data_IF_330550238566
#
_entry.id   IF_330550238566
#
_cell.length_a   1.000
_cell.length_b   1.000
_cell.length_c   1.000
_cell.angle_alpha   90.00
_cell.angle_beta   90.00
_cell.angle_gamma   90.00
#
_symmetry.space_group_name_H-M   'P 1'
#
loop_
_entity.id
_entity.type
_entity.pdbx_description
1 polymer ?
#
# COMPACT_ATOMS: atom_id res chain seq x y z
N UNK A 1 -32.44 -0.06 4.14
CA UNK A 1 -31.57 -0.03 3.12
C UNK A 1 -30.42 0.59 3.72
N UNK A 2 -30.19 2.06 4.74
CA UNK A 2 -29.57 2.48 5.04
C UNK A 2 -28.25 1.25 5.36
N UNK A 3 -28.56 0.81 6.58
CA UNK A 3 -27.83 -0.22 7.35
C UNK A 3 -26.99 -0.99 6.07
N UNK A 4 -27.73 -1.81 5.47
CA UNK A 4 -26.80 -2.70 4.26
C UNK A 4 -25.73 -1.89 3.36
N UNK A 5 -26.11 -0.33 3.50
CA UNK A 5 -25.88 0.51 2.30
C UNK A 5 -24.39 1.11 3.09
N UNK A 6 -24.27 0.99 4.41
CA UNK A 6 -23.14 1.52 4.92
C UNK A 6 -22.32 0.10 5.57
N UNK A 7 -22.84 -0.74 6.00
CA UNK A 7 -21.88 -2.59 5.75
C UNK A 7 -21.98 -2.95 4.77
N UNK A 8 -22.05 -2.49 3.60
CA UNK A 8 -21.33 -2.87 2.57
C UNK A 8 -20.27 -1.83 1.66
N UNK A 9 -20.41 -0.72 2.14
CA UNK A 9 -19.49 -0.04 1.69
C UNK A 9 -18.18 0.19 2.66
N UNK A 10 -18.54 -0.31 3.87
CA UNK A 10 -17.86 -1.11 5.41
C UNK A 10 -16.80 -2.00 4.76
N UNK A 11 -17.58 -2.39 4.46
CA UNK A 11 -17.03 -3.87 3.97
C UNK A 11 -16.03 -3.85 2.88
N UNK A 12 -16.29 -3.13 1.66
CA UNK A 12 -15.65 -3.02 0.48
C UNK A 12 -14.26 -2.18 0.52
N UNK A 13 -14.45 -0.83 1.75
CA UNK A 13 -13.44 -0.31 2.15
C UNK A 13 -12.19 -1.01 2.38
N UNK A 14 -12.75 -2.13 3.48
CA UNK A 14 -11.26 -2.99 4.18
C UNK A 14 -11.44 -3.94 3.20
N UNK A 15 -11.81 -4.87 2.18
CA UNK A 15 -11.59 -6.01 1.77
C UNK A 15 -11.75 -5.91 0.73
N UNK A 16 -11.26 -4.47 -0.30
CA UNK A 16 -11.51 -3.91 -1.22
C UNK A 16 -12.59 -4.32 -2.60
N UNK A 17 -13.15 -5.40 -2.26
CA UNK A 17 -14.86 -5.65 -2.74
C UNK A 17 -15.92 -5.63 -1.80
N UNK A 18 -16.81 -5.18 -2.49
CA UNK A 18 -17.99 -4.61 -1.40
C UNK A 18 -18.85 -6.65 -2.20
N UNK A 19 -19.94 -6.97 -0.83
CA UNK A 19 -20.92 -7.72 -0.95
C UNK A 19 -21.91 -7.56 -2.03
N UNK A 20 -22.05 -6.23 -2.43
CA UNK A 20 -22.61 -5.75 -3.72
C UNK A 20 -21.89 -5.06 -4.20
N UNK A 21 -21.53 -4.79 -5.81
CA UNK A 21 -20.85 -4.76 -6.88
C UNK A 21 -22.04 -3.86 -7.86
N UNK A 22 -21.68 -2.78 -8.57
CA UNK A 22 -21.22 -2.07 -7.68
C UNK A 22 -21.60 -1.40 -6.65
N UNK A 23 -20.23 -0.57 -5.39
CA UNK A 23 -21.03 -0.46 -4.29
C UNK A 23 -21.80 0.60 -4.49
N UNK A 24 -22.07 1.79 -5.31
CA UNK A 24 -22.99 2.77 -5.69
C UNK A 24 -24.33 2.49 -6.19
N UNK A 25 -24.48 1.13 -6.43
CA UNK A 25 -25.53 0.79 -7.78
C UNK A 25 -26.15 -0.41 -6.52
N UNK A 26 -27.18 -0.54 -5.88
CA UNK A 26 -27.46 -1.70 -5.50
C UNK A 26 -28.87 -1.78 -6.24
N UNK A 27 -29.41 -2.67 -6.74
CA UNK A 27 -30.12 -2.64 -7.75
C UNK A 27 -30.23 -4.67 -7.56
N UNK A 28 -31.44 -4.71 -8.15
CA UNK A 28 -31.88 -5.99 -8.29
C UNK A 28 -31.06 -6.51 -9.20
N UNK A 29 -30.70 -5.98 -10.00
CA UNK A 29 -29.58 -6.81 -11.01
C UNK A 29 -28.14 -6.93 -11.05
N UNK A 30 -28.03 -6.72 -9.29
CA UNK A 30 -26.34 -6.69 -8.67
C UNK A 30 -26.75 -7.23 -7.38
N UNK A 31 -27.12 -8.28 -7.35
CA UNK A 31 -27.57 -9.17 -5.56
C UNK A 31 -26.43 -9.39 -5.01
N UNK A 32 -26.32 -9.19 -3.63
CA UNK A 32 -25.17 -9.70 -2.82
C UNK A 32 -24.66 -10.92 -3.19
N UNK A 33 -23.36 -11.25 -3.09
CA UNK A 33 -22.56 -12.22 -3.48
C UNK A 33 -22.82 -13.37 -1.86
N UNK A 34 -23.11 -12.77 -0.83
CA UNK A 34 -23.55 -13.51 0.30
C UNK A 34 -24.33 -12.86 1.17
N UNK A 35 -26.03 -12.88 0.83
CA UNK A 35 -27.06 -11.96 1.38
C UNK A 35 -27.07 -12.35 2.46
N UNK A 36 -26.81 -13.50 3.24
CA UNK A 36 -26.60 -13.49 4.59
C UNK A 36 -26.18 -12.69 5.67
N UNK A 37 -24.83 -12.75 5.17
CA UNK A 37 -23.69 -11.86 5.48
C UNK A 37 -23.99 -10.52 5.78
N UNK A 38 -24.18 -10.02 4.37
CA UNK A 38 -24.72 -8.18 4.51
C UNK A 38 -25.96 -8.14 5.48
N UNK A 39 -26.75 -8.93 5.57
CA UNK A 39 -28.11 -8.75 6.59
C UNK A 39 -27.76 -9.20 8.41
N UNK A 40 -26.39 -9.70 8.51
CA UNK A 40 -26.43 -9.74 9.81
C UNK A 40 -25.31 -8.89 10.25
N UNK A 41 -24.49 -8.21 8.64
CA UNK A 41 -24.15 -7.32 9.45
C UNK A 41 -24.41 -5.69 9.56
N UNK A 42 -25.71 -5.58 8.52
CA UNK A 42 -26.76 -4.51 8.58
C UNK A 42 -27.38 -4.88 9.79
N UNK A 43 -27.61 -5.68 10.52
CA UNK A 43 -28.55 -6.07 11.72
C UNK A 43 -27.54 -5.60 12.98
N UNK A 44 -26.85 -6.36 12.88
CA UNK A 44 -25.42 -6.12 13.91
C UNK A 44 -25.65 -4.47 13.99
N UNK A 45 -24.92 -3.71 12.85
CA UNK A 45 -25.08 -1.97 13.00
C UNK A 45 -26.43 -1.48 13.59
N UNK A 46 -27.51 -1.86 13.10
CA UNK A 46 -28.70 -1.32 13.33
C UNK A 46 -28.98 -1.46 14.90
N UNK A 47 -28.48 -2.87 15.34
CA UNK A 47 -28.87 -3.45 16.94
C UNK A 47 -27.78 -3.03 17.91
N UNK A 48 -26.87 -2.04 17.46
CA UNK A 48 -25.47 -1.30 17.98
C UNK A 48 -26.01 0.03 18.22
N UNK A 49 -27.32 0.67 17.77
CA UNK A 49 -27.41 1.87 17.36
C UNK A 49 -26.95 2.72 16.29
N UNK A 50 -26.16 1.99 14.98
CA UNK A 50 -25.29 2.30 14.37
C UNK A 50 -24.33 3.09 14.48
N UNK A 51 -23.58 2.02 15.19
CA UNK A 51 -22.02 2.59 15.94
C UNK A 51 -21.21 1.94 14.64
N UNK A 52 -20.58 2.76 14.12
CA UNK A 52 -19.40 2.88 12.97
C UNK A 52 -18.40 2.15 13.73
N UNK A 53 -17.75 2.69 14.83
CA UNK A 53 -16.50 1.81 15.57
C UNK A 53 -17.10 0.31 15.97
N UNK A 54 -18.25 0.03 16.40
CA UNK A 54 -18.92 -1.47 16.19
C UNK A 54 -18.73 -2.40 15.22
N UNK A 55 -19.10 -1.70 13.66
CA UNK A 55 -18.94 -2.55 12.85
C UNK A 55 -17.92 -2.54 12.35
N UNK A 56 -16.84 -1.58 12.02
CA UNK A 56 -15.62 -1.35 11.83
C UNK A 56 -14.75 -2.91 12.35
N UNK A 57 -15.04 -3.00 13.95
CA UNK A 57 -14.51 -4.14 14.60
C UNK A 57 -15.03 -5.34 14.06
N UNK A 58 -16.45 -5.66 13.58
CA UNK A 58 -16.91 -6.32 13.13
C UNK A 58 -16.03 -6.90 11.99
N UNK A 59 -15.94 -6.24 10.82
CA UNK A 59 -15.10 -6.38 9.76
C UNK A 59 -13.86 -6.71 9.88
N UNK A 60 -12.98 -6.26 10.57
CA UNK A 60 -11.56 -6.55 10.86
C UNK A 60 -11.65 -7.80 11.96
N UNK A 61 -12.33 -8.36 12.51
CA UNK A 61 -11.99 -9.27 13.53
C UNK A 61 -12.10 -10.24 12.54
N UNK A 62 -13.31 -9.91 11.51
CA UNK A 62 -13.91 -11.09 10.75
C UNK A 62 -12.53 -12.03 10.10
N UNK A 63 -13.45 -13.56 9.63
CA UNK A 63 -12.28 -14.04 9.21
C UNK A 63 -11.43 -14.09 7.67
N UNK A 64 -12.22 -13.48 7.04
CA UNK A 64 -12.02 -13.24 5.81
C UNK A 64 -10.77 -12.13 5.59
N UNK A 65 -11.09 -10.95 6.44
CA UNK A 65 -10.37 -9.95 6.64
C UNK A 65 -8.98 -10.71 7.03
N UNK A 66 -8.95 -11.35 7.94
CA UNK A 66 -7.36 -11.99 8.62
C UNK A 66 -6.88 -13.22 7.42
N UNK A 67 -7.35 -13.79 6.50
CA UNK A 67 -6.57 -14.63 5.39
C UNK A 67 -5.88 -14.05 4.78
N UNK A 68 -4.80 -14.84 4.48
CA UNK A 68 -3.69 -14.49 3.67
C UNK A 68 -4.27 -13.85 2.15
N UNK A 69 -3.17 -12.76 1.54
CA UNK A 69 -3.53 -12.63 -0.05
C UNK A 69 -2.91 -13.73 -0.62
N UNK A 70 -2.09 -15.20 -0.64
CA UNK A 70 -1.72 -15.86 -1.16
C UNK A 70 -2.81 -16.75 -1.36
N UNK A 71 -2.74 -17.35 -2.90
CA UNK A 71 -3.46 -18.30 -3.11
C UNK A 71 -2.99 -19.81 -2.94
N UNK A 72 -3.34 -20.50 -2.29
CA UNK A 72 -3.03 -21.96 -2.00
C UNK A 72 -3.90 -23.19 -2.61
N UNK A 73 -5.35 -22.83 -3.18
CA UNK A 73 -6.31 -23.50 -3.77
C UNK A 73 -6.66 -22.99 -5.21
N UNK A 74 -7.28 -23.66 -6.11
CA UNK A 74 -7.40 -23.19 -7.18
C UNK A 74 -9.26 -22.28 -7.13
N UNK A 75 -9.84 -22.81 -6.06
CA UNK A 75 -11.37 -22.53 -5.58
C UNK A 75 -11.27 -21.06 -4.92
N UNK A 76 -9.69 -20.78 -4.93
CA UNK A 76 -9.26 -19.41 -3.75
C UNK A 76 -9.15 -18.28 -5.26
N UNK A 77 -9.31 -18.44 -6.65
CA UNK A 77 -9.38 -17.68 -7.74
C UNK A 77 -10.40 -16.36 -7.55
N UNK A 78 -11.58 -16.79 -7.46
CA UNK A 78 -12.88 -15.88 -7.61
C UNK A 78 -12.75 -15.08 -6.67
N UNK A 79 -12.40 -13.87 -6.30
CA UNK A 79 -11.90 -12.92 -5.03
C UNK A 79 -13.76 -12.51 -4.17
N UNK A 80 -14.02 -12.44 -5.13
CA UNK A 80 -16.22 -12.04 -4.57
C UNK A 80 -16.58 -13.12 -3.95
N UNK A 81 -15.97 -14.28 -3.81
CA UNK A 81 -15.83 -15.11 -2.24
C UNK A 81 -15.41 -14.85 -0.81
N UNK A 82 -14.46 -14.07 -1.17
CA UNK A 82 -13.70 -13.84 0.09
C UNK A 82 -12.77 -15.05 0.46
N UNK A 83 -12.14 -15.60 0.08
CA UNK A 83 -12.15 -17.27 0.53
C UNK A 83 -10.50 -17.01 0.80
N UNK A 84 -9.81 -15.57 0.13
CA UNK A 84 -8.43 -14.84 0.99
C UNK A 84 -8.53 -13.54 0.91
N UNK A 85 -7.70 -12.89 1.46
CA UNK A 85 -7.30 -11.26 1.24
C UNK A 85 -7.09 -10.65 -0.43
N UNK A 86 -7.60 -10.05 -0.67
CA UNK A 86 -8.08 -9.13 -1.72
C UNK A 86 -6.86 -8.41 -2.14
N UNK A 87 -5.63 -8.92 -2.57
CA UNK A 87 -4.67 -7.47 -2.85
C UNK A 87 -5.27 -6.04 -3.51
N UNK A 88 -4.86 -4.78 -2.68
CA UNK A 88 -5.47 -3.83 -2.80
C UNK A 88 -4.19 -2.96 -3.18
N UNK A 89 -4.46 -1.32 -4.34
CA UNK A 89 -3.46 -0.76 -4.48
C UNK A 89 -3.50 0.42 -3.23
N UNK A 90 -2.93 0.90 -2.99
CA UNK A 90 -2.72 2.22 -1.76
C UNK A 90 -3.33 3.36 -2.40
N UNK A 91 -3.88 3.74 -1.57
CA UNK A 91 -4.61 5.21 -2.22
C UNK A 91 -3.91 6.07 -2.49
N UNK A 92 -3.48 7.07 -3.14
CA UNK A 92 -2.58 7.60 -3.59
C UNK A 92 -2.15 8.96 -2.29
N UNK A 93 -2.98 9.15 -1.18
CA UNK A 93 -2.36 9.22 0.06
C UNK A 93 -1.72 8.67 0.58
N UNK A 94 -2.29 7.20 0.51
CA UNK A 94 -1.32 6.43 1.69
C UNK A 94 -0.01 5.67 1.08
N UNK A 95 -0.25 5.97 -0.49
CA UNK A 95 1.37 5.90 -1.38
C UNK A 95 2.19 6.77 -0.31
N UNK A 96 1.84 7.91 -1.00
CA UNK A 96 3.07 9.44 -0.60
C UNK A 96 3.13 9.29 0.97
N UNK A 97 2.30 8.88 1.64
CA UNK A 97 2.40 8.86 3.22
C UNK A 97 3.36 7.74 3.52
N UNK A 98 3.07 6.47 2.67
CA UNK A 98 3.87 5.38 3.06
C UNK A 98 5.94 5.53 2.42
N UNK A 99 5.63 6.57 1.58
CA UNK A 99 7.04 6.95 0.74
C UNK A 99 7.90 7.95 1.66
N UNK A 100 6.68 8.95 2.67
CA UNK A 100 7.44 9.64 3.30
C UNK A 100 8.13 8.88 4.91
N UNK A 101 7.15 7.80 4.99
CA UNK A 101 7.75 7.05 6.53
C UNK A 101 8.71 6.38 5.84
N UNK A 102 8.97 5.92 4.77
CA UNK A 102 10.16 4.56 4.47
C UNK A 102 11.23 5.76 3.83
N UNK A 103 11.16 6.66 3.51
CA UNK A 103 12.31 7.82 3.31
C UNK A 103 12.25 8.57 4.24
N UNK A 104 12.19 8.74 5.04
CA UNK A 104 12.01 10.07 6.72
C UNK A 104 12.13 10.84 6.22
N UNK A 105 11.12 11.68 4.82
CA UNK A 105 10.89 12.36 4.42
C UNK A 105 9.92 12.76 5.46
N UNK A 106 9.69 14.46 6.00
CA UNK A 106 8.52 14.94 5.96
C UNK A 106 8.35 16.26 5.69
N UNK A 107 7.38 16.62 4.87
CA UNK A 107 6.53 17.59 3.83
C UNK A 107 6.40 19.17 4.98
N UNK A 108 6.98 19.47 4.67
CA UNK A 108 7.34 21.00 5.68
C UNK A 108 6.43 21.88 4.90
N UNK A 109 5.51 21.89 4.11
CA UNK A 109 3.83 21.85 4.06
C UNK A 109 2.79 21.98 5.06
N UNK A 110 2.54 22.84 5.74
CA UNK A 110 1.57 22.32 6.53
C UNK A 110 0.22 22.07 6.03
N UNK A 111 -0.46 21.14 6.74
CA UNK A 111 -1.28 20.21 6.19
C UNK A 111 -3.06 21.71 6.52
N UNK A 112 -3.57 21.64 6.51
CA UNK A 112 -4.25 23.05 6.00
C UNK A 112 -5.00 24.14 6.74
N UNK A 113 -4.77 25.25 6.17
CA UNK A 113 -5.55 26.58 6.91
C UNK A 113 -6.27 26.91 5.81
N UNK A 114 -5.46 26.86 4.49
CA UNK A 114 -5.88 27.69 2.70
C UNK A 114 -6.57 27.07 2.23
N UNK A 115 -7.10 27.34 1.09
CA UNK A 115 -7.70 26.26 -0.29
C UNK A 115 -6.68 25.98 -1.21
N UNK A 116 -5.71 26.96 -1.29
CA UNK A 116 -4.69 26.49 -2.69
C UNK A 116 -3.47 25.91 -2.18
N UNK A 117 -3.30 24.75 -1.89
CA UNK A 117 -2.22 24.49 -1.51
C UNK A 117 -1.07 23.29 -2.76
N UNK A 118 -0.03 23.88 -3.15
CA UNK A 118 0.61 23.61 -4.06
C UNK A 118 2.19 22.68 -3.98
N UNK A 119 1.97 21.83 -2.59
CA UNK A 119 2.77 21.02 -1.88
C UNK A 119 3.18 20.33 -2.76
N UNK A 120 4.14 19.21 -2.23
CA UNK A 120 4.67 18.22 -2.70
C UNK A 120 3.56 16.63 -2.85
N UNK A 121 2.87 17.24 -1.57
CA UNK A 121 1.52 16.16 -1.50
C UNK A 121 0.74 16.42 -3.06
N UNK A 122 -0.12 17.65 -2.75
CA UNK A 122 -1.05 17.87 -3.63
C UNK A 122 -0.49 17.49 -5.52
N UNK A 123 0.76 17.58 -5.54
CA UNK A 123 1.09 17.48 -6.99
C UNK A 123 1.35 16.18 -7.17
N UNK A 124 1.49 15.24 -6.14
CA UNK A 124 1.35 14.00 -6.10
C UNK A 124 0.08 13.56 -6.44
N UNK A 125 -0.91 14.27 -5.72
CA UNK A 125 -2.60 13.38 -5.67
C UNK A 125 -2.94 13.79 -6.74
N UNK A 126 -2.51 14.79 -8.07
CA UNK A 126 -3.01 15.45 -8.86
C UNK A 126 -2.71 13.86 -9.76
N UNK A 127 -1.23 14.10 -9.85
CA UNK A 127 -0.89 12.33 -10.93
C UNK A 127 -1.55 11.13 -10.75
N UNK A 128 -2.25 10.87 -9.14
CA UNK A 128 -2.35 9.53 -8.71
C UNK A 128 -4.18 9.37 -8.18
N UNK A 129 -4.78 10.71 -8.97
CA UNK A 129 -6.31 10.47 -8.70
C UNK A 129 -7.30 9.59 -9.62
N UNK A 130 -6.49 8.85 -10.60
CA UNK A 130 -7.09 7.97 -11.35
C UNK A 130 -7.68 7.12 -10.95
N UNK A 131 -7.21 6.08 -10.08
CA UNK A 131 -7.81 4.91 -9.49
C UNK A 131 -9.14 4.38 -8.98
N UNK A 132 -10.10 4.75 -10.14
CA UNK A 132 -11.69 4.16 -9.39
C UNK A 132 -11.66 3.09 -8.20
N UNK A 133 -10.89 1.54 -8.83
CA UNK A 133 -11.60 0.95 -7.73
C UNK A 133 -9.80 0.34 -7.64
N UNK A 134 -9.94 -0.36 -6.08
CA UNK A 134 -8.59 -0.41 -5.33
C UNK A 134 -8.04 -1.35 -5.46
N UNK A 135 -8.95 -2.72 -6.12
CA UNK A 135 -8.54 -4.12 -6.57
C UNK A 135 -8.28 -4.76 -7.83
N UNK A 136 -8.21 -3.37 -8.69
CA UNK A 136 -8.27 -3.01 -10.00
C UNK A 136 -6.46 -2.85 -10.10
N UNK A 137 -5.36 -3.83 -10.76
CA UNK A 137 -4.71 -3.72 -10.51
C UNK A 137 -3.92 -2.77 -11.54
N UNK A 138 -4.22 -2.08 -11.97
CA UNK A 138 -3.14 -0.80 -12.61
C UNK A 138 -2.94 0.44 -12.24
N UNK A 139 -1.73 0.01 -11.52
CA UNK A 139 -0.64 1.08 -11.44
C UNK A 139 -0.61 1.63 -13.30
N UNK A 140 -1.03 2.75 -13.29
CA UNK A 140 -1.18 2.90 -14.78
C UNK A 140 0.59 3.18 -15.30
N UNK A 141 0.57 3.05 -16.51
CA UNK A 141 2.10 3.10 -17.18
C UNK A 141 2.76 4.42 -16.61
N UNK A 142 2.09 5.67 -16.56
CA UNK A 142 2.03 6.95 -16.09
C UNK A 142 2.59 6.92 -14.62
N UNK A 143 1.72 6.68 -13.55
CA UNK A 143 2.06 6.46 -12.43
C UNK A 143 3.20 5.55 -12.02
N UNK A 144 3.28 4.42 -12.78
CA UNK A 144 5.19 3.82 -12.90
C UNK A 144 6.32 4.87 -13.03
N UNK A 145 6.26 5.01 -14.13
CA UNK A 145 6.93 6.25 -14.52
C UNK A 145 6.70 7.20 -13.69
N UNK A 146 5.93 7.95 -12.71
CA UNK A 146 6.09 8.90 -12.38
C UNK A 146 6.92 8.34 -10.83
N UNK A 147 7.15 7.10 -10.34
CA UNK A 147 7.20 6.38 -9.35
C UNK A 147 8.73 6.55 -9.52
N UNK A 148 8.98 5.63 -10.96
CA UNK A 148 10.54 5.47 -11.11
C UNK A 148 11.31 6.76 -11.57
N UNK A 149 10.71 7.99 -11.98
CA UNK A 149 11.27 8.90 -12.64
C UNK A 149 10.76 10.29 -11.80
N UNK A 150 10.03 10.16 -10.80
CA UNK A 150 9.42 11.15 -10.42
C UNK A 150 10.58 12.13 -9.54
N UNK A 151 10.48 13.57 -9.47
CA UNK A 151 11.50 14.38 -8.25
C UNK A 151 11.53 13.93 -7.34
N UNK A 152 10.32 13.81 -6.71
CA UNK A 152 10.35 13.19 -5.27
C UNK A 152 10.51 11.85 -4.77
N UNK A 153 11.05 11.40 -5.54
CA UNK A 153 11.47 9.25 -5.25
C UNK A 153 12.87 9.60 -5.59
N UNK A 154 13.22 10.21 -7.12
CA UNK A 154 14.75 10.26 -7.00
C UNK A 154 15.34 11.44 -5.67
N UNK A 155 14.46 12.20 -5.61
CA UNK A 155 15.21 13.27 -4.09
C UNK A 155 15.99 12.51 -2.84
N UNK A 156 14.60 11.51 -3.00
CA UNK A 156 14.44 10.91 -1.63
C UNK A 156 15.24 9.17 -1.49
N UNK A 157 15.35 9.13 -2.85
CA UNK A 157 16.81 7.86 -2.61
C UNK A 157 18.08 8.26 -3.58
N UNK A 158 18.36 9.95 -3.78
CA UNK A 158 19.69 10.83 -3.98
C UNK A 158 20.49 10.55 -2.79
N UNK A 159 22.14 9.98 -2.91
CA UNK A 159 23.08 10.22 -1.20
C UNK A 159 23.22 11.88 -0.81
N UNK A 160 22.76 12.82 -1.77
CA UNK A 160 23.50 14.16 -1.26
C UNK A 160 21.80 15.03 -1.23
N UNK A 161 20.62 13.97 -1.42
CA UNK A 161 19.46 14.73 -0.47
C UNK A 161 18.56 13.93 0.68
N UNK A 162 19.10 12.62 0.46
CA UNK A 162 18.06 11.98 1.58
C UNK A 162 19.07 11.80 2.77
N UNK A 163 18.60 12.43 3.68
CA UNK A 163 19.06 12.30 4.99
C UNK A 163 18.58 10.76 5.77
N UNK A 164 17.99 10.30 4.89
CA UNK A 164 17.77 8.87 6.00
C UNK A 164 18.88 7.87 4.92
N UNK A 165 19.04 7.91 3.74
CA UNK A 165 19.53 6.81 2.99
C UNK A 165 21.40 7.70 3.72
N UNK A 166 22.04 8.68 3.59
CA UNK A 166 22.87 9.17 3.82
C UNK A 166 23.06 8.62 5.38
N UNK A 167 22.34 8.38 6.49
CA UNK A 167 22.61 7.96 7.59
C UNK A 167 22.44 6.57 7.85
N UNK A 168 22.21 5.62 6.93
CA UNK A 168 22.44 4.23 6.92
C UNK A 168 23.77 3.77 6.24
N UNK A 169 23.72 4.45 5.19
CA UNK A 169 25.33 4.42 4.22
C UNK A 169 26.68 4.82 5.54
N UNK A 170 26.43 6.25 5.91
CA UNK A 170 27.43 6.43 6.85
C UNK A 170 27.71 5.70 8.54
N UNK A 171 26.47 4.73 8.65
CA UNK A 171 26.70 3.87 10.17
C UNK A 171 27.56 2.97 9.96
N UNK A 172 28.98 3.08 11.01
CA UNK A 172 30.25 2.69 10.42
C UNK A 172 29.65 0.90 11.27
N UNK A 173 28.67 0.60 12.31
CA UNK A 173 28.03 -0.29 12.36
C UNK A 173 27.15 -1.18 11.66
N UNK A 174 27.05 -1.09 10.68
CA UNK A 174 25.86 -1.38 9.60
C UNK A 174 27.46 -2.32 8.38
N UNK A 175 27.07 -3.67 8.37
CA UNK A 175 28.07 -4.03 7.34
C UNK A 175 26.57 -3.97 5.69
N UNK A 176 26.81 -4.80 4.77
CA UNK A 176 26.67 -4.83 3.69
C UNK A 176 24.87 -5.30 3.81
N UNK A 177 24.91 -6.46 4.43
CA UNK A 177 23.48 -6.95 5.12
C UNK A 177 22.82 -6.64 5.78
N UNK A 178 23.25 -5.62 7.16
CA UNK A 178 22.78 -4.80 7.52
C UNK A 178 22.32 -3.15 6.75
N UNK A 179 22.91 -2.94 5.90
CA UNK A 179 22.39 -1.63 5.19
C UNK A 179 21.14 -2.19 4.41
N UNK A 180 21.41 -3.62 3.67
CA UNK A 180 20.22 -4.24 2.75
C UNK A 180 19.08 -4.45 4.22
N UNK A 181 19.48 -4.76 4.93
CA UNK A 181 17.76 -4.94 6.27
C UNK A 181 17.36 -3.91 6.48
N UNK A 182 18.23 -2.58 7.13
CA UNK A 182 17.45 -1.55 6.69
C UNK A 182 17.04 -0.73 5.85
N UNK A 183 17.24 -0.89 4.75
CA UNK A 183 16.63 -0.54 3.37
C UNK A 183 15.44 -1.59 3.46
N UNK A 184 14.81 -2.65 3.57
CA UNK A 184 14.01 -3.99 3.58
C UNK A 184 13.23 -3.15 4.79
N UNK A 185 13.50 -2.86 6.05
CA UNK A 185 12.80 -2.59 6.63
C UNK A 185 12.20 -1.68 6.85
N UNK A 186 13.01 -0.62 6.21
CA UNK A 186 12.09 0.90 5.59
C UNK A 186 10.97 0.99 5.28
N UNK A 187 11.01 0.29 3.68
CA UNK A 187 10.12 0.35 2.60
C UNK A 187 9.06 -0.80 2.96
N UNK A 188 9.60 -2.05 3.36
CA UNK A 188 8.76 -3.46 3.38
C UNK A 188 8.05 -3.49 4.79
N UNK A 189 8.80 -3.49 5.79
CA UNK A 189 8.27 -3.62 7.07
C UNK A 189 8.91 -5.42 7.35
N UNK A 190 9.48 -5.62 6.56
CA UNK A 190 9.95 -6.94 6.99
C UNK A 190 11.27 -6.93 6.51
N UNK A 191 12.04 -8.19 6.95
CA UNK A 191 13.64 -8.46 6.37
C UNK A 191 13.24 -9.33 5.35
N UNK A 192 14.68 -8.88 5.04
CA UNK A 192 14.86 -9.92 3.31
C UNK A 192 14.71 -11.41 2.96
N UNK A 193 14.00 -11.96 2.47
CA UNK A 193 14.32 -13.75 2.22
C UNK A 193 15.66 -14.09 2.27
N UNK A 194 16.08 -15.08 2.78
CA UNK A 194 17.44 -15.42 2.71
C UNK A 194 18.09 -15.19 0.93
N UNK A 195 17.41 -15.58 -0.27
CA UNK A 195 17.66 -15.01 -1.75
C UNK A 195 17.74 -13.62 -2.05
N UNK A 196 16.63 -12.90 -1.49
CA UNK A 196 16.80 -11.40 -1.47
C UNK A 196 18.01 -10.82 -0.75
N UNK A 197 18.61 -11.30 0.54
CA UNK A 197 19.59 -11.27 0.65
C UNK A 197 20.92 -11.14 0.48
N UNK A 198 20.98 -12.50 -0.28
CA UNK A 198 22.10 -12.77 -1.19
C UNK A 198 22.08 -11.81 -2.35
N UNK A 199 21.24 -12.15 -2.55
CA UNK A 199 20.76 -11.21 -4.27
C UNK A 199 21.36 -9.70 -4.51
N UNK A 200 20.60 -9.20 -3.10
CA UNK A 200 21.27 -7.52 -2.73
C UNK A 200 22.44 -7.64 -2.67
N UNK A 201 22.55 -8.17 -1.44
CA UNK A 201 23.85 -7.97 -0.82
C UNK A 201 25.21 -8.08 -2.31
N UNK A 202 25.10 -9.25 -2.53
CA UNK A 202 26.27 -9.22 -3.77
C UNK A 202 25.96 -8.11 -4.86
N UNK A 203 25.06 -7.56 -4.69
CA UNK A 203 24.79 -6.48 -6.19
C UNK A 203 25.77 -5.30 -4.88
N UNK A 204 25.09 -4.99 -4.14
CA UNK A 204 26.38 -3.95 -2.77
C UNK A 204 27.82 -4.06 -3.22
N UNK A 205 27.80 -5.74 -2.86
CA UNK A 205 29.56 -5.58 -2.85
C UNK A 205 29.84 -5.61 -4.16
N UNK A 206 29.51 -5.56 -5.26
CA UNK A 206 30.39 -5.68 -6.44
C UNK A 206 30.31 -3.66 -7.02
N UNK A 207 29.55 -3.41 -5.96
CA UNK A 207 29.43 -1.70 -6.16
C UNK A 207 28.33 -1.27 -7.51
N UNK A 208 27.46 -2.37 -7.81
CA UNK A 208 26.00 -2.03 -8.61
C UNK A 208 26.38 -2.36 -9.71
N UNK A 209 26.17 -1.19 -10.77
CA UNK A 209 26.07 -1.03 -12.03
C UNK A 209 27.65 -0.34 -12.68
N UNK A 210 28.14 0.80 -11.60
CA UNK A 210 29.03 1.85 -11.53
C UNK A 210 30.11 1.37 -10.73
N UNK A 211 30.07 0.39 -9.61
CA UNK A 211 31.66 0.26 -8.90
C UNK A 211 31.01 1.13 -7.74
N UNK A 212 30.49 1.60 -7.49
CA UNK A 212 30.02 2.44 -6.02
C UNK A 212 29.43 1.58 -5.29
N UNK A 213 29.63 1.45 -4.10
CA UNK A 213 28.88 0.39 -3.13
C UNK A 213 27.75 1.68 -2.46
N UNK A 214 27.66 2.62 -2.42
CA UNK A 214 27.43 3.62 -1.60
C UNK A 214 25.83 4.08 -2.55
N UNK A 215 26.15 4.19 -4.10
CA UNK A 215 25.10 4.12 -4.93
C UNK A 215 24.29 2.56 -5.51
N UNK A 216 25.37 1.72 -4.77
CA UNK A 216 24.44 0.33 -5.32
C UNK A 216 22.96 0.38 -3.60
N UNK A 217 23.79 0.84 -2.92
CA UNK A 217 22.95 1.40 -1.76
C UNK A 217 21.33 1.42 -2.19
N UNK A 218 21.59 2.54 -2.62
CA UNK A 218 20.30 3.86 -3.09
C UNK A 218 20.01 3.29 -4.17
N UNK A 219 20.17 2.11 -5.27
CA UNK A 219 19.51 1.68 -6.56
C UNK A 219 18.62 0.80 -5.56
N UNK A 220 19.13 -0.06 -4.22
CA UNK A 220 18.42 -1.06 -4.00
C UNK A 220 17.12 -0.40 -3.16
N UNK A 221 17.52 0.82 -3.13
CA UNK A 221 16.45 1.25 -2.21
C UNK A 221 15.36 1.79 -2.68
N UNK A 222 15.64 2.58 -3.99
CA UNK A 222 14.87 2.93 -5.25
C UNK A 222 14.22 1.58 -5.83
N UNK A 223 14.85 0.34 -6.16
CA UNK A 223 14.35 -0.70 -6.15
C UNK A 223 12.95 -0.90 -5.48
N UNK A 224 13.25 -1.25 -3.96
CA UNK A 224 12.23 -1.67 -3.04
C UNK A 224 10.89 -0.84 -3.56
N UNK A 225 11.15 0.73 -3.64
CA UNK A 225 10.27 1.70 -3.61
C UNK A 225 9.21 1.88 -4.37
N UNK A 226 10.03 0.94 -5.40
CA UNK A 226 9.33 0.88 -6.95
C UNK A 226 8.53 -0.73 -7.51
N UNK A 227 8.51 -1.35 -6.21
CA UNK A 227 8.86 -2.85 -6.00
C UNK A 227 6.82 -2.70 -6.32
N UNK A 228 6.43 -3.66 -6.63
CA UNK A 228 4.84 -4.08 -6.77
C UNK A 228 4.62 -4.02 -4.99
N UNK A 229 5.37 -4.64 -4.29
CA UNK A 229 5.23 -4.88 -2.64
C UNK A 229 4.99 -3.81 -2.30
N UNK A 230 6.02 -2.90 -2.54
CA UNK A 230 5.51 -1.50 -2.11
C UNK A 230 4.63 -0.71 -2.14
N UNK A 231 3.65 -0.80 -3.45
CA UNK A 231 2.62 -0.27 -3.40
C UNK A 231 1.45 -1.24 -3.18
N UNK A 232 1.24 -2.06 -3.14
CA UNK A 232 -0.13 -3.00 -3.01
C UNK A 232 -0.06 -2.99 -1.29
N UNK A 233 -1.28 -3.22 -0.76
CA UNK A 233 -1.94 -3.77 0.60
C UNK A 233 -2.56 -4.98 0.45
N UNK A 234 -1.52 -6.25 1.20
CA UNK A 234 -1.43 -7.47 0.77
C UNK A 234 -1.50 -8.50 2.04
#
# INVERSE_FOLDING_TARGET
FFARNIANRTWAHFLGLGLIEPIDEPSEDNPPVIPELLDDLARAYTDSGYDTRFLIKAVVRSRPYQLTSRQTHESQADPKRFARMSVKAMRAEQLYDSLGIATGYHDPTPVPERPFNFGPRTEFLGKFASTEKLTEKQTSILQALTLMNGRFVNDQTSLDRSEFLAGVIDAPFLDTKGKVEAMFLASLSRLPTPAEADKYGSYVDRGGAGGDKKKAVADVFWALLNSSEFVLNH
#
